data_IF_755588515667
#
_entry.id   IF_755588515667
#
_cell.length_a   1.000
_cell.length_b   1.000
_cell.length_c   1.000
_cell.angle_alpha   90.00
_cell.angle_beta   90.00
_cell.angle_gamma   90.00
#
_symmetry.space_group_name_H-M   'P 1'
#
loop_
_entity.id
_entity.type
_entity.pdbx_description
1 polymer ?
2 non-polymer ?
3 water ?
#
# COMPACT_ATOMS: atom_id res chain seq x y z
N UNK A 1 -4.41 -3.06 -9.73
CA UNK A 1 -3.49 -4.19 -10.04
C UNK A 1 -3.77 -4.64 -11.46
N UNK A 2 -2.72 -4.65 -12.27
CA UNK A 2 -2.78 -5.16 -13.66
C UNK A 2 -2.27 -6.59 -13.67
N UNK A 3 -2.93 -7.46 -14.42
CA UNK A 3 -2.51 -8.85 -14.52
C UNK A 3 -2.80 -9.66 -13.28
N UNK A 4 -3.77 -9.23 -12.49
CA UNK A 4 -4.11 -9.93 -11.23
C UNK A 4 -5.42 -10.69 -11.33
N UNK A 5 -5.85 -11.21 -10.18
CA UNK A 5 -7.09 -12.00 -10.07
C UNK A 5 -7.87 -11.51 -8.85
N UNK A 6 -9.17 -11.77 -8.83
CA UNK A 6 -9.98 -11.50 -7.63
C UNK A 6 -9.38 -12.21 -6.43
N UNK A 7 -9.24 -11.48 -5.33
CA UNK A 7 -8.88 -12.09 -4.05
C UNK A 7 -10.09 -12.86 -3.54
N UNK A 8 -9.85 -13.83 -2.66
CA UNK A 8 -10.94 -14.46 -1.91
C UNK A 8 -11.31 -13.50 -0.80
N UNK A 9 -12.57 -13.55 -0.40
CA UNK A 9 -13.05 -12.76 0.73
C UNK A 9 -12.19 -13.08 1.95
N UNK A 10 -11.71 -12.04 2.62
CA UNK A 10 -10.89 -12.23 3.83
C UNK A 10 -9.46 -12.70 3.62
N UNK A 11 -9.01 -12.76 2.37
CA UNK A 11 -7.67 -13.28 2.05
C UNK A 11 -6.58 -12.32 2.49
N UNK A 12 -6.85 -11.03 2.46
CA UNK A 12 -5.90 -10.01 2.86
C UNK A 12 -6.59 -9.10 3.89
N UNK A 13 -6.77 -9.62 5.13
CA UNK A 13 -7.52 -8.90 6.15
C UNK A 13 -6.83 -7.64 6.73
N UNK A 14 -5.58 -7.41 6.32
CA UNK A 14 -4.85 -6.19 6.61
C UNK A 14 -5.01 -5.13 5.52
N UNK A 15 -5.58 -5.50 4.37
CA UNK A 15 -5.77 -4.51 3.29
C UNK A 15 -6.95 -3.58 3.62
N UNK A 16 -6.69 -2.28 3.50
CA UNK A 16 -7.63 -1.22 3.91
C UNK A 16 -7.87 -0.31 2.71
N UNK A 17 -9.09 0.20 2.58
CA UNK A 17 -9.47 1.15 1.54
C UNK A 17 -9.68 2.55 2.16
N UNK A 18 -8.91 3.54 1.68
CA UNK A 18 -9.14 4.94 2.05
C UNK A 18 -9.98 5.70 1.02
N UNK A 19 -11.13 6.18 1.48
CA UNK A 19 -12.03 7.05 0.72
C UNK A 19 -11.94 8.50 1.18
N UNK A 20 -11.83 9.42 0.23
CA UNK A 20 -11.90 10.85 0.52
C UNK A 20 -13.35 11.27 0.33
N UNK A 21 -13.86 12.12 1.21
CA UNK A 21 -15.30 12.40 1.22
C UNK A 21 -15.79 12.87 -0.15
N UNK A 22 -16.75 12.13 -0.69
CA UNK A 22 -17.37 12.46 -1.97
C UNK A 22 -16.59 12.00 -3.19
N UNK A 23 -15.50 11.27 -2.99
CA UNK A 23 -14.64 10.84 -4.09
C UNK A 23 -14.49 9.32 -4.23
N UNK A 24 -14.98 8.55 -3.27
CA UNK A 24 -14.76 7.11 -3.27
C UNK A 24 -13.33 6.73 -2.95
N UNK A 25 -12.99 5.49 -3.25
CA UNK A 25 -11.64 4.97 -3.02
C UNK A 25 -10.56 5.77 -3.75
N UNK A 26 -9.57 6.21 -2.99
CA UNK A 26 -8.41 6.93 -3.54
C UNK A 26 -7.08 6.18 -3.32
N UNK A 27 -6.86 5.67 -2.13
CA UNK A 27 -5.64 4.90 -1.83
C UNK A 27 -5.94 3.69 -0.95
N UNK A 28 -4.94 2.81 -0.87
CA UNK A 28 -4.96 1.71 0.06
C UNK A 28 -4.19 2.07 1.29
N UNK A 29 -4.24 1.17 2.24
CA UNK A 29 -3.44 1.23 3.45
C UNK A 29 -3.36 -0.18 4.04
N UNK A 30 -2.60 -0.32 5.12
CA UNK A 30 -2.46 -1.60 5.79
C UNK A 30 -2.65 -1.41 7.28
N UNK A 31 -3.40 -2.32 7.89
CA UNK A 31 -3.61 -2.31 9.34
C UNK A 31 -2.39 -2.91 10.05
N UNK A 32 -1.81 -2.18 11.00
CA UNK A 32 -0.62 -2.68 11.72
C UNK A 32 -0.81 -2.88 13.21
N UNK A 33 -1.85 -2.31 13.77
CA UNK A 33 -2.21 -2.49 15.19
C UNK A 33 -3.68 -2.10 15.25
N UNK A 34 -4.31 -2.19 16.44
CA UNK A 34 -5.71 -1.76 16.47
C UNK A 34 -5.95 -0.28 16.12
N UNK A 35 -4.92 0.55 16.29
CA UNK A 35 -5.06 2.01 16.14
C UNK A 35 -4.35 2.66 14.96
N UNK A 36 -3.56 1.88 14.23
CA UNK A 36 -2.67 2.45 13.22
C UNK A 36 -2.69 1.72 11.89
N UNK A 37 -2.61 2.51 10.83
CA UNK A 37 -2.44 2.05 9.48
C UNK A 37 -1.15 2.62 8.89
N UNK A 38 -0.55 1.88 7.96
CA UNK A 38 0.54 2.38 7.10
C UNK A 38 -0.03 2.68 5.71
N UNK A 39 0.41 3.79 5.10
CA UNK A 39 0.00 4.17 3.76
C UNK A 39 1.11 5.00 3.12
N UNK A 40 0.83 5.61 1.96
CA UNK A 40 1.79 6.40 1.22
C UNK A 40 1.53 7.89 1.47
N UNK A 41 2.56 8.70 1.56
CA UNK A 41 2.46 10.13 1.85
C UNK A 41 1.74 10.89 0.76
N UNK A 42 2.06 10.44 -0.39
CA UNK A 42 1.56 11.16 -1.60
C UNK A 42 0.07 11.08 -1.79
N UNK A 43 -0.54 10.21 -1.02
CA UNK A 43 -1.96 10.23 -1.11
C UNK A 43 -2.57 11.41 -0.26
N UNK A 44 -1.77 12.07 0.62
CA UNK A 44 -2.41 12.97 1.45
C UNK A 44 -1.91 14.41 1.11
N UNK A 45 -1.76 14.77 -0.22
CA UNK A 45 -1.29 16.12 -0.62
C UNK A 45 -2.47 16.97 -1.08
N UNK A 46 -2.58 18.12 -0.61
CA UNK A 46 -3.65 19.02 -1.08
C UNK A 46 -3.51 19.42 -2.54
N UNK A 47 -4.63 19.66 -3.19
CA UNK A 47 -4.57 20.23 -4.54
C UNK A 47 -5.56 21.39 -4.47
N UNK A 48 -5.51 22.26 -5.21
CA UNK A 48 -6.37 23.43 -5.17
C UNK A 48 -7.85 23.20 -4.88
N UNK A 49 -8.37 22.02 -5.18
CA UNK A 49 -9.78 21.80 -4.92
C UNK A 49 -10.14 20.87 -3.77
N UNK A 50 -9.14 20.26 -3.13
CA UNK A 50 -9.44 19.34 -2.03
C UNK A 50 -8.26 19.18 -1.06
N UNK A 51 -8.55 19.26 0.23
CA UNK A 51 -7.52 19.15 1.26
C UNK A 51 -7.28 17.70 1.68
N UNK A 52 -6.57 16.97 0.84
CA UNK A 52 -6.27 15.57 1.15
C UNK A 52 -5.43 15.41 2.42
N UNK A 53 -4.75 16.47 2.87
CA UNK A 53 -3.94 16.38 4.08
C UNK A 53 -4.73 16.46 5.38
N UNK A 54 -6.01 16.79 5.29
CA UNK A 54 -6.87 16.95 6.47
C UNK A 54 -7.46 15.59 6.86
N UNK A 55 -7.09 15.05 8.02
CA UNK A 55 -7.62 13.75 8.44
C UNK A 55 -9.13 13.62 8.46
N UNK A 56 -9.82 14.74 8.70
CA UNK A 56 -11.28 14.70 8.77
C UNK A 56 -11.97 14.49 7.43
N UNK A 57 -11.21 14.52 6.34
CA UNK A 57 -11.77 14.33 5.00
C UNK A 57 -11.77 12.87 4.56
N UNK A 58 -11.36 11.97 5.45
CA UNK A 58 -11.21 10.56 5.10
C UNK A 58 -12.06 9.56 5.84
N UNK A 59 -12.24 8.42 5.21
CA UNK A 59 -12.92 7.28 5.84
C UNK A 59 -12.12 6.03 5.45
N UNK A 60 -11.81 5.20 6.43
CA UNK A 60 -11.09 3.94 6.18
C UNK A 60 -12.08 2.79 6.30
N UNK A 61 -12.06 1.89 5.32
CA UNK A 61 -12.90 0.71 5.37
C UNK A 61 -11.99 -0.51 5.56
N UNK A 62 -12.19 -1.21 6.67
CA UNK A 62 -11.43 -2.43 7.01
C UNK A 62 -12.36 -3.62 6.75
N UNK A 63 -11.78 -4.74 6.34
CA UNK A 63 -12.58 -5.91 6.06
C UNK A 63 -13.39 -5.82 4.78
N UNK A 64 -13.03 -4.88 3.92
CA UNK A 64 -13.74 -4.67 2.66
C UNK A 64 -13.31 -5.65 1.58
N UNK A 65 -14.26 -6.05 0.75
CA UNK A 65 -13.97 -6.93 -0.36
C UNK A 65 -14.38 -6.24 -1.68
N UNK A 66 -15.64 -5.79 -1.73
CA UNK A 66 -16.23 -5.19 -2.93
C UNK A 66 -16.61 -3.73 -2.63
N UNK A 67 -16.08 -2.80 -3.44
CA UNK A 67 -16.34 -1.37 -3.28
C UNK A 67 -17.83 -1.01 -3.37
N UNK A 68 -18.62 -1.87 -4.03
CA UNK A 68 -20.05 -1.62 -4.14
C UNK A 68 -20.84 -2.19 -2.95
N UNK A 69 -20.15 -2.85 -2.02
CA UNK A 69 -20.80 -3.46 -0.86
C UNK A 69 -20.04 -3.07 0.40
N UNK A 70 -19.99 -1.78 0.67
CA UNK A 70 -19.23 -1.28 1.81
C UNK A 70 -19.89 -1.44 3.15
N UNK A 71 -21.14 -1.88 3.14
CA UNK A 71 -21.89 -2.11 4.38
C UNK A 71 -22.11 -3.61 4.62
N UNK A 72 -21.40 -4.44 3.86
CA UNK A 72 -21.52 -5.88 4.01
C UNK A 72 -21.10 -6.33 5.40
N UNK A 73 -21.60 -7.49 5.85
CA UNK A 73 -21.24 -7.98 7.18
C UNK A 73 -19.72 -8.07 7.32
N UNK A 74 -19.22 -7.60 8.45
CA UNK A 74 -17.79 -7.66 8.69
C UNK A 74 -16.98 -6.45 8.27
N UNK A 75 -17.54 -5.59 7.42
CA UNK A 75 -16.81 -4.39 7.00
C UNK A 75 -16.90 -3.41 8.15
N UNK A 76 -15.78 -2.77 8.47
CA UNK A 76 -15.74 -1.78 9.54
C UNK A 76 -15.37 -0.43 8.96
N UNK A 77 -16.12 0.59 9.33
CA UNK A 77 -15.89 1.95 8.87
C UNK A 77 -15.26 2.74 10.00
N UNK A 78 -14.19 3.48 9.71
CA UNK A 78 -13.52 4.28 10.71
C UNK A 78 -13.09 5.64 10.17
N UNK A 79 -13.09 6.63 11.05
CA UNK A 79 -12.54 7.92 10.67
C UNK A 79 -11.09 7.99 11.15
N UNK A 80 -10.40 9.02 10.69
CA UNK A 80 -9.00 9.23 11.07
C UNK A 80 -8.89 10.40 12.02
N UNK A 81 -7.99 10.26 12.98
CA UNK A 81 -7.70 11.30 13.97
C UNK A 81 -6.46 12.10 13.55
N UNK A 82 -5.53 11.47 12.84
CA UNK A 82 -4.28 12.13 12.47
C UNK A 82 -3.62 11.41 11.30
N UNK A 83 -2.85 12.16 10.51
CA UNK A 83 -2.07 11.62 9.42
C UNK A 83 -0.65 12.10 9.72
N UNK A 84 0.31 11.19 9.92
CA UNK A 84 1.71 11.56 10.16
C UNK A 84 2.50 11.19 8.90
N UNK A 85 2.83 12.18 8.08
CA UNK A 85 3.59 11.93 6.87
C UNK A 85 5.06 11.97 7.24
N UNK A 86 5.87 11.12 6.63
CA UNK A 86 7.27 11.13 6.98
C UNK A 86 7.86 12.52 6.78
N UNK A 87 8.63 13.01 7.76
CA UNK A 87 9.19 14.35 7.61
C UNK A 87 10.09 14.58 6.42
N UNK A 88 10.66 13.50 5.87
CA UNK A 88 11.56 13.65 4.74
C UNK A 88 10.88 13.40 3.41
N UNK A 89 9.56 13.22 3.42
CA UNK A 89 8.85 12.98 2.15
C UNK A 89 9.07 14.13 1.19
N UNK A 90 9.39 13.78 -0.06
CA UNK A 90 9.66 14.72 -1.14
C UNK A 90 8.56 14.50 -2.20
N UNK A 91 7.67 15.47 -2.42
CA UNK A 91 6.60 15.30 -3.39
C UNK A 91 7.03 15.32 -4.86
N UNK A 92 8.30 15.63 -5.13
CA UNK A 92 8.81 15.65 -6.50
C UNK A 92 9.47 14.29 -6.80
N UNK A 93 10.34 13.82 -5.91
CA UNK A 93 11.03 12.54 -6.11
C UNK A 93 10.29 11.34 -5.52
N UNK A 94 9.36 11.62 -4.62
CA UNK A 94 8.62 10.59 -3.88
C UNK A 94 9.52 9.82 -2.92
N UNK A 95 10.68 10.38 -2.58
CA UNK A 95 11.52 9.73 -1.58
C UNK A 95 10.72 9.78 -0.25
N UNK A 96 10.95 8.78 0.59
CA UNK A 96 10.29 8.68 1.90
C UNK A 96 8.76 8.73 1.79
N UNK A 97 8.24 7.96 0.83
CA UNK A 97 6.79 7.94 0.60
C UNK A 97 6.08 6.98 1.55
N UNK A 98 5.87 7.43 2.78
CA UNK A 98 5.22 6.63 3.80
C UNK A 98 4.53 7.54 4.80
N UNK A 99 3.37 7.09 5.29
CA UNK A 99 2.60 7.84 6.27
C UNK A 99 1.97 6.87 7.24
N UNK A 100 1.66 7.39 8.44
CA UNK A 100 0.99 6.63 9.48
C UNK A 100 -0.36 7.31 9.71
N UNK A 101 -1.42 6.51 9.73
CA UNK A 101 -2.77 7.03 9.89
C UNK A 101 -3.32 6.49 11.19
N UNK A 102 -3.76 7.38 12.07
CA UNK A 102 -4.32 6.99 13.35
C UNK A 102 -5.85 6.91 13.27
N UNK A 103 -6.37 5.72 13.53
CA UNK A 103 -7.82 5.52 13.51
C UNK A 103 -8.43 6.26 14.70
N UNK A 104 -9.62 6.81 14.46
CA UNK A 104 -10.30 7.58 15.50
C UNK A 104 -10.85 6.68 16.60
N UNK A 105 -11.19 5.44 16.24
CA UNK A 105 -11.66 4.39 17.16
C UNK A 105 -10.93 3.11 16.73
N UNK A 106 -10.52 2.25 17.67
CA UNK A 106 -9.80 1.03 17.28
C UNK A 106 -10.56 0.07 16.39
N UNK A 107 -9.82 -0.63 15.54
CA UNK A 107 -10.38 -1.66 14.69
C UNK A 107 -10.70 -2.82 15.62
N UNK A 108 -11.71 -3.61 15.27
CA UNK A 108 -12.04 -4.79 16.06
C UNK A 108 -11.50 -6.00 15.28
N UNK A 109 -10.54 -6.73 15.83
CA UNK A 109 -10.01 -7.87 15.08
C UNK A 109 -11.08 -8.94 14.86
N UNK A 110 -11.07 -9.52 13.68
CA UNK A 110 -12.03 -10.57 13.30
C UNK A 110 -11.40 -11.41 12.19
N UNK A 111 -12.16 -12.35 11.65
CA UNK A 111 -11.59 -13.16 10.57
C UNK A 111 -11.31 -12.27 9.35
N UNK A 112 -12.03 -11.16 9.24
CA UNK A 112 -11.88 -10.25 8.09
C UNK A 112 -10.98 -9.05 8.34
N UNK A 113 -10.60 -8.80 9.59
CA UNK A 113 -9.79 -7.63 9.96
C UNK A 113 -8.68 -8.13 10.88
N UNK A 114 -7.44 -8.06 10.39
CA UNK A 114 -6.29 -8.59 11.13
C UNK A 114 -5.07 -7.80 10.69
N UNK A 115 -4.16 -7.47 11.61
CA UNK A 115 -2.96 -6.72 11.23
C UNK A 115 -1.93 -7.57 10.49
N UNK A 116 -1.15 -6.91 9.65
CA UNK A 116 -0.04 -7.57 8.97
C UNK A 116 1.19 -7.46 9.91
N UNK A 117 2.14 -8.37 9.79
CA UNK A 117 3.34 -8.31 10.62
C UNK A 117 4.35 -7.33 10.03
N UNK A 118 5.03 -6.59 10.90
CA UNK A 118 6.08 -5.68 10.46
C UNK A 118 7.46 -6.33 10.57
N UNK A 119 8.31 -6.12 9.57
CA UNK A 119 9.66 -6.70 9.60
C UNK A 119 10.62 -5.87 10.43
N UNK A 120 11.56 -6.56 11.08
CA UNK A 120 12.59 -5.91 11.88
C UNK A 120 13.47 -5.11 10.92
N UNK A 121 14.12 -4.07 11.46
CA UNK A 121 14.98 -3.21 10.65
C UNK A 121 16.09 -3.94 9.89
N UNK A 122 16.59 -5.04 10.46
CA UNK A 122 17.66 -5.78 9.81
C UNK A 122 17.21 -6.80 8.77
N UNK A 123 15.91 -6.99 8.61
CA UNK A 123 15.48 -8.01 7.65
C UNK A 123 15.61 -7.59 6.19
N UNK A 124 16.14 -8.50 5.38
CA UNK A 124 16.31 -8.28 3.94
C UNK A 124 15.30 -9.11 3.16
N UNK A 125 14.50 -8.46 2.33
CA UNK A 125 13.56 -9.19 1.44
C UNK A 125 14.46 -9.38 0.23
N UNK A 126 14.92 -10.60 -0.01
CA UNK A 126 15.83 -10.88 -1.12
C UNK A 126 15.38 -10.74 -2.55
N UNK A 127 16.31 -10.35 -3.42
CA UNK A 127 16.01 -10.24 -4.84
C UNK A 127 15.51 -11.60 -5.30
N UNK A 128 14.46 -11.59 -6.12
CA UNK A 128 13.89 -12.81 -6.63
C UNK A 128 12.71 -13.34 -5.84
N UNK A 129 12.52 -12.88 -4.61
CA UNK A 129 11.42 -13.43 -3.83
C UNK A 129 10.06 -13.00 -4.35
N UNK A 130 9.13 -13.96 -4.36
CA UNK A 130 7.75 -13.71 -4.79
C UNK A 130 7.02 -13.03 -3.64
N UNK A 131 6.31 -11.97 -3.98
CA UNK A 131 5.52 -11.27 -2.99
C UNK A 131 4.22 -10.85 -3.67
N UNK A 132 3.25 -10.43 -2.88
CA UNK A 132 1.96 -10.09 -3.42
C UNK A 132 1.57 -8.64 -3.28
N UNK A 133 0.96 -8.10 -4.31
CA UNK A 133 0.43 -6.75 -4.24
C UNK A 133 -1.08 -6.88 -4.36
N UNK A 134 -1.80 -6.06 -3.61
CA UNK A 134 -3.26 -6.10 -3.58
C UNK A 134 -3.84 -4.69 -3.62
N UNK A 135 -5.04 -4.57 -4.18
CA UNK A 135 -5.67 -3.27 -4.19
C UNK A 135 -6.87 -3.19 -5.10
N UNK A 136 -7.52 -2.03 -5.05
CA UNK A 136 -8.69 -1.73 -5.85
C UNK A 136 -8.35 -0.75 -6.97
N UNK A 137 -7.07 -0.60 -7.27
CA UNK A 137 -6.70 0.32 -8.33
C UNK A 137 -7.03 -0.14 -9.74
N UNK A 138 -6.61 0.67 -10.70
CA UNK A 138 -6.85 0.35 -12.10
C UNK A 138 -6.33 -1.01 -12.50
N UNK A 139 -7.07 -1.69 -13.39
CA UNK A 139 -6.64 -3.00 -13.86
C UNK A 139 -5.91 -2.93 -15.21
N UNK A 140 -5.77 -1.72 -15.73
CA UNK A 140 -4.99 -1.44 -16.96
C UNK A 140 -4.60 0.03 -16.83
N UNK A 141 -3.43 0.40 -17.36
CA UNK A 141 -3.02 1.80 -17.28
C UNK A 141 -4.07 2.61 -18.03
N UNK A 142 -4.54 3.68 -17.40
CA UNK A 142 -5.54 4.52 -18.00
C UNK A 142 -6.89 3.85 -18.00
N UNK A 143 -6.97 2.70 -17.33
CA UNK A 143 -8.20 1.93 -17.27
C UNK A 143 -9.13 2.30 -16.13
N UNK A 144 -9.81 1.30 -15.59
CA UNK A 144 -10.73 1.57 -14.50
C UNK A 144 -10.44 0.73 -13.26
N UNK A 145 -10.83 1.27 -12.12
CA UNK A 145 -10.62 0.60 -10.84
C UNK A 145 -11.39 -0.69 -10.73
N UNK A 146 -10.96 -1.55 -9.81
CA UNK A 146 -11.64 -2.81 -9.62
C UNK A 146 -12.64 -2.72 -8.46
N UNK A 147 -13.84 -3.25 -8.67
CA UNK A 147 -14.81 -3.27 -7.58
C UNK A 147 -14.38 -4.32 -6.56
N UNK A 148 -13.94 -5.48 -7.05
CA UNK A 148 -13.49 -6.57 -6.20
C UNK A 148 -11.97 -6.49 -5.99
N UNK A 149 -11.53 -6.59 -4.74
CA UNK A 149 -10.10 -6.52 -4.42
C UNK A 149 -9.30 -7.47 -5.31
N UNK A 150 -8.22 -6.96 -5.92
CA UNK A 150 -7.34 -7.77 -6.77
C UNK A 150 -6.04 -8.11 -6.09
N UNK A 151 -5.44 -9.22 -6.51
CA UNK A 151 -4.14 -9.63 -6.00
C UNK A 151 -3.28 -10.01 -7.20
N UNK A 152 -1.98 -9.81 -7.07
CA UNK A 152 -1.03 -10.16 -8.12
C UNK A 152 0.29 -10.56 -7.51
N UNK A 153 0.96 -11.56 -8.11
CA UNK A 153 2.25 -12.03 -7.61
C UNK A 153 3.36 -11.36 -8.42
N UNK A 154 4.31 -10.75 -7.72
CA UNK A 154 5.43 -10.04 -8.35
C UNK A 154 6.72 -10.41 -7.64
N UNK A 155 7.88 -10.10 -8.22
CA UNK A 155 9.13 -10.50 -7.56
C UNK A 155 10.05 -9.33 -7.31
N UNK A 156 10.79 -9.40 -6.20
CA UNK A 156 11.73 -8.35 -5.86
C UNK A 156 12.82 -8.29 -6.92
N UNK A 157 13.14 -7.08 -7.37
CA UNK A 157 14.16 -6.91 -8.38
C UNK A 157 15.41 -6.31 -7.71
N UNK A 158 16.57 -6.74 -8.21
CA UNK A 158 17.89 -6.29 -7.77
C UNK A 158 17.93 -4.74 -7.83
N UNK A 159 18.45 -4.09 -6.79
CA UNK A 159 18.47 -2.62 -6.73
C UNK A 159 19.28 -1.94 -7.84
N UNK A 160 20.42 -2.52 -8.22
CA UNK A 160 21.20 -1.94 -9.29
C UNK A 160 20.39 -1.95 -10.59
N UNK A 161 19.71 -3.07 -10.85
CA UNK A 161 18.87 -3.18 -12.03
C UNK A 161 17.77 -2.11 -11.98
N UNK A 162 17.14 -1.98 -10.81
CA UNK A 162 16.08 -0.98 -10.60
C UNK A 162 16.59 0.43 -10.94
N UNK A 163 17.71 0.81 -10.34
CA UNK A 163 18.30 2.13 -10.58
C UNK A 163 18.58 2.37 -12.06
N UNK A 164 19.02 1.33 -12.77
CA UNK A 164 19.33 1.49 -14.19
C UNK A 164 18.08 1.58 -15.07
N UNK A 165 16.98 0.97 -14.63
CA UNK A 165 15.72 1.01 -15.40
C UNK A 165 15.03 2.37 -15.31
N UNK A 166 15.23 3.05 -14.18
CA UNK A 166 14.62 4.34 -13.90
C UNK A 166 15.72 5.29 -13.42
N UNK A 167 16.60 5.71 -14.35
CA UNK A 167 17.72 6.59 -14.04
C UNK A 167 17.37 7.88 -13.34
N UNK A 168 18.18 8.17 -12.32
CA UNK A 168 18.06 9.38 -11.50
C UNK A 168 16.76 9.47 -10.73
N UNK A 169 16.11 8.33 -10.49
CA UNK A 169 14.83 8.33 -9.81
C UNK A 169 14.72 7.38 -8.63
N UNK A 170 15.63 6.44 -8.51
CA UNK A 170 15.53 5.44 -7.45
C UNK A 170 16.44 5.71 -6.30
N UNK A 171 15.84 5.95 -5.12
CA UNK A 171 16.63 6.19 -3.92
C UNK A 171 16.67 4.89 -3.11
N UNK A 172 17.55 4.85 -2.08
CA UNK A 172 17.63 3.64 -1.25
C UNK A 172 16.36 3.33 -0.46
N UNK A 173 15.42 4.28 -0.39
CA UNK A 173 14.15 4.00 0.31
C UNK A 173 13.20 3.23 -0.61
N UNK A 174 13.57 3.12 -1.89
CA UNK A 174 12.69 2.51 -2.88
C UNK A 174 13.16 1.13 -3.27
N UNK A 175 12.21 0.33 -3.77
CA UNK A 175 12.51 -1.01 -4.23
C UNK A 175 11.62 -1.30 -5.45
N UNK A 176 12.19 -1.85 -6.51
CA UNK A 176 11.39 -2.25 -7.67
C UNK A 176 10.90 -3.67 -7.44
N UNK A 177 9.62 -3.92 -7.73
CA UNK A 177 9.06 -5.27 -7.56
C UNK A 177 8.13 -5.47 -8.74
N UNK A 178 8.25 -6.61 -9.41
CA UNK A 178 7.46 -6.85 -10.60
C UNK A 178 8.23 -7.77 -11.51
N UNK A 179 8.15 -7.52 -12.81
CA UNK A 179 8.84 -8.33 -13.82
C UNK A 179 9.37 -7.41 -14.90
N UNK A 180 10.59 -7.68 -15.39
CA UNK A 180 11.10 -6.88 -16.48
C UNK A 180 10.23 -7.03 -17.74
N UNK A 181 9.55 -8.16 -17.87
CA UNK A 181 8.68 -8.36 -19.04
C UNK A 181 7.32 -7.68 -18.86
N UNK A 182 7.07 -7.11 -17.69
CA UNK A 182 5.81 -6.46 -17.41
C UNK A 182 4.72 -7.46 -17.05
N UNK A 183 3.48 -7.13 -17.40
CA UNK A 183 2.37 -8.06 -17.19
C UNK A 183 1.59 -7.96 -15.90
N UNK A 184 2.28 -7.93 -14.78
CA UNK A 184 1.63 -7.84 -13.46
C UNK A 184 2.27 -6.64 -12.77
N UNK A 185 1.45 -5.74 -12.25
CA UNK A 185 2.00 -4.52 -11.62
C UNK A 185 0.88 -3.84 -10.85
N UNK A 186 1.25 -2.93 -9.94
CA UNK A 186 0.25 -2.12 -9.26
C UNK A 186 -0.08 -0.96 -10.22
N UNK A 187 -1.11 -0.20 -9.91
CA UNK A 187 -1.51 0.92 -10.76
C UNK A 187 -2.28 1.96 -9.96
N UNK A 188 -2.72 3.02 -10.62
CA UNK A 188 -3.42 4.10 -9.94
C UNK A 188 -4.50 3.59 -9.00
N UNK A 189 -4.47 4.05 -7.76
CA UNK A 189 -5.46 3.62 -6.78
C UNK A 189 -4.97 2.50 -5.87
N UNK A 190 -3.86 1.87 -6.25
CA UNK A 190 -3.27 0.84 -5.40
C UNK A 190 -2.28 1.49 -4.41
N UNK A 191 -1.88 2.74 -4.69
CA UNK A 191 -0.94 3.46 -3.83
C UNK A 191 -1.29 3.38 -2.37
N UNK A 192 -0.27 3.21 -1.53
CA UNK A 192 -0.52 3.17 -0.10
C UNK A 192 -0.75 1.79 0.45
N UNK A 193 -1.14 0.85 -0.41
CA UNK A 193 -1.38 -0.50 0.03
C UNK A 193 -0.10 -1.25 0.32
N UNK A 194 -0.23 -2.38 1.00
CA UNK A 194 0.94 -3.19 1.34
C UNK A 194 1.38 -4.24 0.36
N UNK A 195 2.69 -4.48 0.33
CA UNK A 195 3.24 -5.65 -0.35
C UNK A 195 3.21 -6.71 0.77
N UNK A 196 2.62 -7.87 0.48
CA UNK A 196 2.52 -8.97 1.44
C UNK A 196 3.54 -10.07 1.07
N UNK A 197 4.39 -10.46 2.02
CA UNK A 197 5.39 -11.49 1.80
C UNK A 197 5.21 -12.66 2.76
N UNK A 198 5.09 -13.86 2.20
CA UNK A 198 4.95 -15.07 3.01
C UNK A 198 6.33 -15.45 3.56
N UNK A 199 6.45 -15.46 4.87
CA UNK A 199 7.72 -15.75 5.49
C UNK A 199 7.89 -17.20 5.93
N UNK A 200 8.91 -17.50 6.74
CA UNK A 200 9.27 -18.90 7.03
C UNK A 200 8.27 -19.87 7.61
N UNK A 201 7.31 -19.38 8.38
CA UNK A 201 6.28 -20.27 8.92
C UNK A 201 4.91 -19.94 8.32
N UNK A 202 4.91 -19.22 7.20
CA UNK A 202 3.66 -18.88 6.54
C UNK A 202 3.05 -17.56 6.95
N UNK A 203 3.53 -16.96 8.02
CA UNK A 203 2.99 -15.67 8.44
C UNK A 203 3.38 -14.62 7.42
N UNK A 204 2.48 -13.66 7.22
CA UNK A 204 2.71 -12.61 6.24
C UNK A 204 3.25 -11.32 6.84
N UNK A 205 4.32 -10.83 6.23
CA UNK A 205 4.98 -9.59 6.62
C UNK A 205 4.85 -8.54 5.54
N UNK A 206 4.82 -7.29 5.97
CA UNK A 206 4.72 -6.22 4.99
C UNK A 206 6.12 -5.91 4.45
N UNK A 207 6.30 -6.01 3.14
CA UNK A 207 7.62 -5.76 2.58
C UNK A 207 7.76 -4.32 2.13
N UNK A 208 6.63 -3.71 1.79
CA UNK A 208 6.71 -2.35 1.28
C UNK A 208 5.36 -1.71 1.12
N UNK A 209 5.37 -0.49 0.60
CA UNK A 209 4.17 0.32 0.37
C UNK A 209 4.11 0.69 -1.12
N UNK A 210 2.95 0.48 -1.76
CA UNK A 210 2.81 0.84 -3.18
C UNK A 210 3.05 2.35 -3.30
N UNK A 211 3.97 2.74 -4.18
CA UNK A 211 4.33 4.17 -4.31
C UNK A 211 4.14 4.77 -5.68
N UNK A 212 4.87 4.33 -6.70
CA UNK A 212 4.71 4.93 -8.02
C UNK A 212 5.26 4.01 -9.11
N UNK A 213 5.03 4.41 -10.35
CA UNK A 213 5.60 3.67 -11.46
C UNK A 213 5.47 4.51 -12.72
N UNK A 214 6.21 4.13 -13.75
CA UNK A 214 6.16 4.79 -15.06
C UNK A 214 5.14 3.92 -15.82
N UNK A 215 3.91 4.41 -15.94
CA UNK A 215 2.87 3.60 -16.57
C UNK A 215 2.57 2.41 -15.65
N UNK A 216 1.96 1.36 -16.20
CA UNK A 216 1.65 0.18 -15.40
C UNK A 216 1.83 -1.06 -16.25
N UNK A 217 2.57 -2.03 -15.74
CA UNK A 217 2.79 -3.31 -16.39
C UNK A 217 3.56 -3.28 -17.68
N UNK A 218 4.26 -2.18 -17.94
CA UNK A 218 5.06 -2.09 -19.15
C UNK A 218 6.41 -2.79 -19.00
N UNK A 219 6.93 -3.31 -20.11
CA UNK A 219 8.24 -3.94 -20.14
C UNK A 219 9.29 -2.94 -19.62
N UNK A 220 10.20 -3.45 -18.80
CA UNK A 220 11.30 -2.67 -18.20
C UNK A 220 10.89 -1.51 -17.30
N UNK A 221 9.64 -1.53 -16.86
CA UNK A 221 9.11 -0.49 -15.97
C UNK A 221 8.32 -1.09 -14.80
N UNK A 222 9.01 -1.83 -13.93
CA UNK A 222 8.34 -2.44 -12.78
C UNK A 222 7.92 -1.35 -11.80
N UNK A 223 6.94 -1.64 -10.98
CA UNK A 223 6.48 -0.70 -9.99
C UNK A 223 7.53 -0.44 -8.91
N UNK A 224 7.43 0.75 -8.31
CA UNK A 224 8.36 1.20 -7.29
C UNK A 224 7.60 1.28 -5.97
N UNK A 225 8.25 0.74 -4.93
CA UNK A 225 7.62 0.62 -3.62
C UNK A 225 8.52 1.16 -2.53
N UNK A 226 7.92 1.70 -1.48
CA UNK A 226 8.73 2.19 -0.34
C UNK A 226 9.08 0.98 0.52
N UNK A 227 10.35 0.83 0.90
CA UNK A 227 10.78 -0.30 1.73
C UNK A 227 10.28 -0.11 3.15
N UNK A 228 9.99 -1.20 3.82
CA UNK A 228 9.50 -1.14 5.20
C UNK A 228 10.51 -1.30 6.33
N UNK A 229 11.47 -2.24 6.23
CA UNK A 229 12.44 -2.42 7.33
C UNK A 229 13.10 -1.13 7.81
N UNK A 230 13.43 -0.27 6.84
CA UNK A 230 14.08 1.01 7.11
C UNK A 230 13.28 1.90 8.06
N UNK A 231 11.98 1.69 8.09
CA UNK A 231 11.07 2.50 8.90
C UNK A 231 10.57 1.85 10.16
N UNK A 232 11.09 0.67 10.51
CA UNK A 232 10.61 0.01 11.71
C UNK A 232 10.71 0.88 12.95
N UNK A 233 11.85 1.54 13.14
CA UNK A 233 12.05 2.38 14.32
C UNK A 233 11.17 3.64 14.28
N UNK A 234 11.04 4.22 13.10
CA UNK A 234 10.21 5.41 12.95
C UNK A 234 8.75 5.05 13.31
N UNK A 235 8.30 3.88 12.86
CA UNK A 235 6.95 3.46 13.20
C UNK A 235 6.84 3.28 14.72
N UNK A 236 7.79 2.61 15.32
CA UNK A 236 7.74 2.41 16.78
C UNK A 236 7.72 3.74 17.54
N UNK A 237 8.59 4.66 17.13
CA UNK A 237 8.69 5.95 17.79
C UNK A 237 7.42 6.79 17.72
N UNK A 238 6.74 6.72 16.58
CA UNK A 238 5.54 7.53 16.38
C UNK A 238 4.22 6.89 16.76
N UNK A 239 4.19 5.57 16.92
CA UNK A 239 2.94 4.87 17.23
C UNK A 239 2.96 3.97 18.44
N UNK A 240 4.15 3.57 18.86
CA UNK A 240 4.29 2.66 19.98
C UNK A 240 4.27 1.21 19.49
N UNK A 241 3.92 1.02 18.22
CA UNK A 241 3.85 -0.31 17.60
C UNK A 241 5.24 -0.81 17.20
#
# INVERSE_FOLDING_TARGET
VVGGTDADEGEWPWQVSLHALGQGHICGASLISPNWLVSAAHCYIDDRGFRYSDPTQWTAFLGLHDQSQRSAPGVQERRLKRIISHPFFNDFTFDYDIALLELEKPAEYSSMVRPICLPDASHVFPAGKAIWVTGWGHTQYGGTGALILQKGEIRVINQTTCENLLPQQITPRMMCVGFLSGGVDSCQGDSGGPLSSVEADGRIFQAGVVSWGDGCAQRNKPGVYTRLPLFRDWIKENTGV
#
